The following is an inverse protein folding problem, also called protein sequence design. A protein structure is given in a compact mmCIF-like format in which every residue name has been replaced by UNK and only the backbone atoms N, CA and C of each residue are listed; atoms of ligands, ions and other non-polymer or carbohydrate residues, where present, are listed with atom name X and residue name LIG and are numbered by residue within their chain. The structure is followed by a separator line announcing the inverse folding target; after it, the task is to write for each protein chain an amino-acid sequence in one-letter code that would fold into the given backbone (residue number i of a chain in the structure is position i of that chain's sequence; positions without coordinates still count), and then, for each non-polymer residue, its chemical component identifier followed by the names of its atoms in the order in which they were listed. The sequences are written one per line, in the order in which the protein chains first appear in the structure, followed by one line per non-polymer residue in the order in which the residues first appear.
data_IF_260181563994
#
_entry.id   IF_260181563994
#
_cell.length_a   1.000
_cell.length_b   1.000
_cell.length_c   1.000
_cell.angle_alpha   90.00
_cell.angle_beta   90.00
_cell.angle_gamma   90.00
#
_symmetry.space_group_name_H-M   'P 1'
#
loop_
_entity.id
_entity.type
_entity.pdbx_description
1 polymer ?
#
# COMPACT_ATOMS: atom_id res chain seq x y z
N UNK A 1 -7.48 47.54 15.39
CA UNK A 1 -7.95 45.97 14.58
C UNK A 1 -7.72 45.37 15.25
N UNK A 2 -7.98 44.20 15.77
CA UNK A 2 -7.26 43.14 16.41
C UNK A 2 -6.23 42.02 15.77
N UNK A 3 -5.05 42.34 16.01
CA UNK A 3 -4.42 41.89 14.76
C UNK A 3 -4.33 39.91 14.93
N UNK A 4 -4.72 39.21 15.83
CA UNK A 4 -5.20 38.39 16.33
C UNK A 4 -6.60 37.81 15.48
N UNK A 5 -7.16 38.43 15.21
CA UNK A 5 -8.11 37.88 14.23
C UNK A 5 -8.16 38.27 12.54
N UNK A 6 -6.89 38.98 12.24
CA UNK A 6 -6.24 38.46 10.77
C UNK A 6 -5.28 37.27 10.52
N UNK A 7 -4.74 37.01 11.67
CA UNK A 7 -3.86 35.69 11.25
C UNK A 7 -4.89 34.78 11.69
N UNK A 8 -5.49 34.72 12.27
CA UNK A 8 -6.73 33.24 12.54
C UNK A 8 -7.52 33.20 10.87
N UNK A 9 -7.84 34.41 10.23
CA UNK A 9 -8.75 34.39 9.32
C UNK A 9 -7.84 33.85 7.89
N UNK A 10 -6.08 34.60 7.94
CA UNK A 10 -5.61 34.05 7.02
C UNK A 10 -5.20 32.36 7.05
N UNK A 11 -4.88 32.23 8.37
CA UNK A 11 -4.80 30.33 8.44
C UNK A 11 -5.86 29.76 7.62
N UNK A 12 -7.23 30.11 8.28
CA UNK A 12 -8.35 29.67 7.67
C UNK A 12 -8.52 29.59 6.34
N UNK A 13 -8.24 30.37 5.38
CA UNK A 13 -8.14 30.86 4.34
C UNK A 13 -7.45 29.51 3.27
N UNK A 14 -5.98 30.06 3.96
CA UNK A 14 -4.82 29.36 3.21
C UNK A 14 -5.01 27.55 3.64
N UNK A 15 -5.53 27.07 4.41
CA UNK A 15 -5.91 25.49 4.58
C UNK A 15 -6.47 25.03 3.51
N UNK A 16 -7.70 25.64 3.34
CA UNK A 16 -8.74 25.79 2.46
C UNK A 16 -8.54 25.97 1.19
N UNK A 17 -8.04 26.52 0.61
CA UNK A 17 -7.55 26.79 -0.84
C UNK A 17 -6.64 25.68 -0.81
N UNK A 18 -5.58 25.17 -0.22
CA UNK A 18 -4.58 23.72 -0.10
C UNK A 18 -5.34 22.37 -0.32
N UNK A 19 -6.08 22.54 0.73
CA UNK A 19 -7.32 21.10 0.65
C UNK A 19 -8.33 21.07 -1.05
N UNK A 20 -8.65 22.45 -1.65
CA UNK A 20 -9.08 21.88 -3.05
C UNK A 20 -8.23 22.00 -4.32
N UNK A 21 -6.67 21.93 -3.83
CA UNK A 21 -6.28 21.31 -4.82
C UNK A 21 -5.73 19.76 -4.94
N UNK A 22 -6.38 19.38 -3.67
CA UNK A 22 -5.93 17.83 -4.03
C UNK A 22 -7.38 17.17 -4.90
N UNK A 23 -7.23 16.24 -5.86
CA UNK A 23 -7.98 15.58 -6.60
C UNK A 23 -8.61 15.09 -5.78
N UNK A 24 -10.23 15.51 -5.37
CA UNK A 24 -11.30 15.21 -4.28
C UNK A 24 -12.17 14.08 -5.06
N UNK A 25 -11.84 12.90 -4.73
CA UNK A 25 -12.74 11.76 -5.22
C UNK A 25 -14.44 12.10 -4.52
N UNK A 26 -15.50 12.21 -5.78
CA UNK A 26 -17.20 12.48 -5.40
C UNK A 26 -17.51 11.31 -4.28
N UNK A 27 -16.77 10.06 -4.30
CA UNK A 27 -16.85 9.49 -3.13
C UNK A 27 -16.82 9.59 -1.41
N UNK A 28 -15.99 10.61 -1.52
CA UNK A 28 -15.22 11.18 0.05
C UNK A 28 -15.06 12.27 0.41
N UNK A 29 -16.41 13.05 -0.62
CA UNK A 29 -17.13 14.37 -0.08
C UNK A 29 -18.32 14.47 0.65
N UNK A 30 -17.95 15.00 1.82
CA UNK A 30 -19.33 15.15 2.83
C UNK A 30 -20.43 15.56 1.97
N UNK A 31 -21.40 14.18 2.42
CA UNK A 31 -22.82 14.40 1.92
C UNK A 31 -22.90 13.36 0.71
N UNK A 32 -21.95 12.84 0.41
CA UNK A 32 -21.99 11.87 -1.08
C UNK A 32 -22.71 10.59 -0.92
N UNK A 33 -23.80 10.20 0.00
CA UNK A 33 -24.42 8.87 0.39
C UNK A 33 -24.85 8.12 -0.59
N UNK A 34 -25.51 8.96 -1.93
CA UNK A 34 -25.69 7.68 -2.96
C UNK A 34 -24.82 7.51 -3.83
N UNK A 35 -23.25 7.65 -3.76
CA UNK A 35 -22.15 7.33 -4.33
C UNK A 35 -21.90 6.20 -3.77
N UNK A 36 -21.83 6.41 -2.38
CA UNK A 36 -21.08 5.09 -1.15
C UNK A 36 -22.29 3.83 -1.72
N UNK A 37 -23.78 3.98 -1.78
CA UNK A 37 -24.23 3.33 -1.69
C UNK A 37 -24.54 2.72 -3.07
N UNK A 38 -24.63 3.31 -4.09
CA UNK A 38 -24.29 2.45 -5.64
C UNK A 38 -23.03 1.94 -5.80
N UNK A 39 -21.74 2.51 -4.99
CA UNK A 39 -20.40 1.48 -5.36
C UNK A 39 -20.58 0.19 -4.18
N UNK A 40 -21.30 0.47 -2.90
CA UNK A 40 -21.54 -0.60 -2.33
C UNK A 40 -22.46 -2.06 -2.92
N UNK A 41 -24.00 -1.54 -3.70
CA UNK A 41 -24.82 -2.27 -4.67
C UNK A 41 -23.65 -2.81 -5.35
N UNK A 42 -22.88 -2.44 -6.12
CA UNK A 42 -21.85 -2.70 -7.80
C UNK A 42 -21.29 -3.89 -6.84
N UNK A 43 -20.60 -3.78 -5.36
CA UNK A 43 -20.10 -4.80 -4.87
C UNK A 43 -20.80 -6.05 -4.98
N UNK A 44 -22.00 -5.66 -4.07
CA UNK A 44 -22.61 -6.92 -3.47
C UNK A 44 -23.39 -7.16 -4.64
N UNK A 45 -23.65 -6.80 -5.76
CA UNK A 45 -23.95 -7.34 -7.17
C UNK A 45 -22.62 -7.96 -7.70
N UNK A 46 -21.55 -7.19 -7.96
CA UNK A 46 -20.11 -8.32 -8.32
C UNK A 46 -20.16 -8.92 -7.30
N UNK A 47 -20.44 -9.49 -6.25
CA UNK A 47 -20.08 -11.08 -4.96
C UNK A 47 -21.58 -11.66 -5.97
N UNK A 48 -22.56 -11.42 -5.75
CA UNK A 48 -23.57 -12.00 -6.26
C UNK A 48 -23.11 -12.97 -7.53
N UNK A 49 -23.08 -12.41 -8.65
CA UNK A 49 -22.94 -12.91 -9.73
C UNK A 49 -21.37 -13.76 -9.97
N UNK A 50 -20.48 -13.67 -8.98
CA UNK A 50 -19.01 -14.29 -8.67
C UNK A 50 -19.62 -16.38 -7.62
N UNK A 51 -20.78 -15.92 -6.72
CA UNK A 51 -21.03 -16.30 -5.97
C UNK A 51 -22.29 -17.47 -6.29
N UNK A 52 -23.26 -17.26 -7.31
CA UNK A 52 -24.40 -17.93 -7.77
C UNK A 52 -23.81 -19.41 -8.43
N UNK A 53 -22.86 -18.98 -9.55
CA UNK A 53 -22.49 -20.34 -9.60
C UNK A 53 -22.26 -21.82 -9.00
N UNK A 54 -21.11 -20.72 -7.90
CA UNK A 54 -20.88 -21.64 -7.20
C UNK A 54 -21.79 -22.66 -6.23
N UNK A 55 -23.02 -21.40 -5.81
CA UNK A 55 -23.99 -22.07 -5.26
C UNK A 55 -25.10 -22.96 -6.31
N UNK A 56 -25.50 -22.55 -7.11
CA UNK A 56 -25.92 -23.74 -8.46
C UNK A 56 -24.93 -25.22 -8.80
N UNK A 57 -23.22 -25.26 -8.41
CA UNK A 57 -22.51 -26.55 -8.50
C UNK A 57 -22.64 -26.72 -6.98
N UNK A 58 -23.07 -26.53 -5.69
CA UNK A 58 -22.73 -26.43 -4.42
C UNK A 58 -24.72 -27.45 -4.29
N UNK A 59 -25.37 -26.73 -4.75
CA UNK A 59 -26.68 -27.59 -4.70
C UNK A 59 -27.17 -28.69 -5.68
N UNK A 60 -26.38 -28.77 -6.96
CA UNK A 60 -25.96 -30.43 -7.87
C UNK A 60 -25.02 -30.84 -7.61
N UNK A 61 -24.45 -30.84 -6.28
CA UNK A 61 -23.59 -31.82 -5.91
C UNK A 61 -24.07 -32.53 -4.98
N UNK A 62 -25.23 -32.29 -4.16
CA UNK A 62 -26.11 -32.69 -3.24
C UNK A 62 -27.15 -34.03 -3.99
N UNK A 63 -27.62 -34.55 -3.58
CA UNK A 63 -28.58 -35.76 -3.96
C UNK A 63 -30.06 -34.69 -4.04
N UNK A 64 -30.44 -34.18 -2.77
CA UNK A 64 -31.29 -33.38 -3.24
C UNK A 64 -30.78 -31.86 -2.78
N UNK A 65 -31.64 -31.10 -3.33
CA UNK A 65 -31.46 -29.59 -3.12
C UNK A 65 -31.53 -28.98 -2.09
N UNK A 66 -30.26 -28.32 -1.61
CA UNK A 66 -30.22 -27.55 -0.24
C UNK A 66 -31.45 -26.25 -0.71
N UNK A 67 -31.17 -25.70 -1.85
CA UNK A 67 -31.71 -24.53 -2.22
C UNK A 67 -33.15 -24.82 -2.82
N UNK A 68 -34.18 -25.13 -2.86
CA UNK A 68 -35.40 -25.12 -3.89
C UNK A 68 -35.35 -24.17 -5.21
N UNK A 69 -34.95 -22.91 -4.77
CA UNK A 69 -35.47 -21.75 -5.59
C UNK A 69 -33.86 -21.65 -7.06
N UNK A 70 -32.97 -22.35 -6.28
CA UNK A 70 -31.30 -22.92 -6.81
C UNK A 70 -31.50 -23.76 -7.78
N UNK A 71 -30.92 -23.75 -9.20
CA UNK A 71 -30.83 -24.74 -10.20
C UNK A 71 -30.16 -25.65 -9.43
N UNK A 72 -30.63 -27.01 -9.56
CA UNK A 72 -30.20 -28.34 -9.07
C UNK A 72 -30.22 -29.16 -10.61
N UNK A 73 -29.12 -29.96 -10.54
CA UNK A 73 -29.14 -30.74 -11.87
C UNK A 73 -29.25 -31.67 -11.08
N UNK A 74 -30.70 -32.71 -11.63
CA UNK A 74 -31.15 -34.20 -10.88
C UNK A 74 -30.52 -35.31 -12.35
N UNK A 75 -29.68 -35.10 -13.27
CA UNK A 75 -29.30 -35.91 -14.71
C UNK A 75 -27.48 -35.90 -14.34
N UNK A 76 -27.69 -37.84 -14.49
CA UNK A 76 -26.19 -38.53 -14.53
C UNK A 76 -25.15 -37.49 -15.00
N UNK A 77 -25.67 -36.69 -16.19
CA UNK A 77 -24.84 -35.90 -17.23
C UNK A 77 -23.78 -35.00 -16.31
N UNK A 78 -24.37 -34.19 -15.60
CA UNK A 78 -24.19 -33.36 -14.60
C UNK A 78 -23.20 -34.22 -13.24
N UNK A 79 -23.13 -34.81 -12.94
CA UNK A 79 -22.71 -35.60 -11.57
C UNK A 79 -21.05 -36.20 -12.70
N UNK A 80 -21.09 -36.51 -14.03
CA UNK A 80 -20.12 -37.23 -14.95
C UNK A 80 -19.24 -35.49 -14.48
N UNK A 81 -19.69 -34.43 -15.14
CA UNK A 81 -19.43 -32.57 -15.58
C UNK A 81 -18.38 -32.50 -14.17
N UNK A 82 -18.96 -32.70 -13.12
CA UNK A 82 -18.76 -32.55 -11.86
C UNK A 82 -17.73 -32.88 -11.74
N UNK A 83 -17.61 -34.48 -11.83
CA UNK A 83 -16.38 -35.31 -11.71
C UNK A 83 -15.07 -34.80 -11.80
N UNK A 84 -15.41 -34.49 -13.50
CA UNK A 84 -14.05 -33.77 -14.69
C UNK A 84 -13.44 -32.66 -14.20
N UNK A 85 -14.22 -32.01 -13.71
CA UNK A 85 -14.39 -30.41 -13.45
C UNK A 85 -13.06 -30.23 -11.91
N UNK A 86 -13.78 -31.07 -11.29
CA UNK A 86 -12.85 -31.32 -9.67
C UNK A 86 -11.77 -32.42 -9.81
N UNK A 87 -11.24 -33.07 -10.44
CA UNK A 87 -10.17 -33.52 -11.02
C UNK A 87 -9.21 -32.33 -11.49
N UNK A 88 -9.89 -31.98 -12.59
CA UNK A 88 -8.95 -30.97 -13.29
C UNK A 88 -8.78 -29.68 -12.19
N UNK A 89 -9.73 -29.19 -11.35
CA UNK A 89 -9.42 -28.35 -10.31
C UNK A 89 -8.15 -29.06 -9.28
N UNK A 90 -8.96 -29.93 -8.94
CA UNK A 90 -7.65 -30.77 -8.05
C UNK A 90 -6.13 -30.48 -8.39
N UNK A 91 -5.80 -31.39 -9.66
CA UNK A 91 -4.69 -31.30 -10.22
C UNK A 91 -3.87 -30.05 -10.11
N UNK A 92 -5.01 -29.40 -10.82
CA UNK A 92 -4.16 -27.57 -11.08
C UNK A 92 -3.53 -26.64 -9.74
N UNK A 93 -4.50 -27.31 -8.36
CA UNK A 93 -3.95 -26.62 -7.24
C UNK A 93 -3.17 -27.77 -6.95
N UNK A 94 -2.62 -28.65 -7.17
CA UNK A 94 -1.64 -29.71 -7.16
C UNK A 94 -0.12 -29.43 -7.53
N UNK A 95 -0.36 -28.57 -8.91
CA UNK A 95 0.74 -28.46 -10.11
C UNK A 95 0.92 -27.46 -9.43
N UNK A 96 -0.25 -26.27 -9.09
CA UNK A 96 -0.13 -24.92 -8.68
C UNK A 96 0.99 -24.69 -7.74
N UNK A 97 0.33 -25.26 -6.98
CA UNK A 97 0.21 -25.28 -5.44
C UNK A 97 2.03 -25.99 -5.43
N UNK A 98 2.16 -27.09 -5.99
CA UNK A 98 3.61 -27.50 -5.78
C UNK A 98 4.93 -26.68 -6.86
N UNK A 99 4.29 -26.30 -7.76
CA UNK A 99 5.39 -25.18 -8.58
C UNK A 99 5.46 -23.75 -7.39
N UNK A 100 4.57 -23.40 -7.18
CA UNK A 100 4.63 -22.24 -5.95
C UNK A 100 5.28 -22.42 -5.08
N UNK A 101 5.26 -23.82 -4.27
CA UNK A 101 6.36 -23.20 -2.91
C UNK A 101 7.60 -24.08 -3.47
N UNK A 102 7.75 -24.42 -4.66
CA UNK A 102 9.45 -24.49 -4.98
C UNK A 102 10.35 -23.06 -5.44
N UNK A 103 8.95 -22.16 -5.90
CA UNK A 103 9.68 -20.72 -6.43
C UNK A 103 9.47 -20.13 -5.03
N UNK A 104 9.10 -20.20 -4.08
CA UNK A 104 8.93 -19.53 -2.99
C UNK A 104 10.59 -19.98 -1.89
N UNK A 105 10.51 -21.20 -2.09
CA UNK A 105 11.33 -21.83 -1.34
C UNK A 105 12.73 -21.48 -2.15
N UNK A 106 13.14 -21.53 -2.96
CA UNK A 106 13.89 -20.71 -4.20
C UNK A 106 14.33 -19.31 -3.83
N UNK A 107 13.51 -18.78 -4.08
CA UNK A 107 13.18 -17.55 -3.78
C UNK A 107 14.02 -17.18 -1.85
N UNK A 108 13.22 -17.64 -1.49
CA UNK A 108 13.63 -17.51 0.12
C UNK A 108 15.36 -17.86 0.44
N UNK A 109 15.65 -19.08 -0.13
CA UNK A 109 17.23 -19.47 -0.40
C UNK A 109 18.15 -18.63 -1.14
N UNK A 110 17.88 -17.69 -2.19
CA UNK A 110 18.15 -17.01 -2.80
C UNK A 110 18.54 -15.41 -2.39
N UNK A 111 17.80 -15.15 -1.41
CA UNK A 111 17.39 -14.57 -0.69
C UNK A 111 18.65 -14.36 0.90
N UNK A 112 18.24 -15.12 1.51
CA UNK A 112 19.06 -15.32 2.61
C UNK A 112 20.52 -15.58 2.43
N UNK A 113 20.96 -16.08 0.91
CA UNK A 113 22.22 -16.41 0.64
C UNK A 113 22.66 -15.15 -0.08
N UNK A 114 22.21 -14.17 -1.19
CA UNK A 114 22.51 -13.03 -1.80
C UNK A 114 22.37 -11.97 -1.29
N UNK A 115 21.02 -11.90 -0.86
CA UNK A 115 20.75 -10.35 -0.17
C UNK A 115 21.68 -10.04 0.96
N UNK A 116 21.64 -11.25 1.74
CA UNK A 116 22.23 -11.00 3.00
C UNK A 116 24.03 -10.35 2.83
N UNK A 117 24.19 -11.04 1.88
CA UNK A 117 25.50 -10.72 1.67
C UNK A 117 25.82 -9.45 1.20
N UNK A 118 25.23 -9.03 0.45
CA UNK A 118 25.09 -7.63 -0.73
C UNK A 118 25.03 -6.82 -0.11
N UNK A 119 25.72 -5.71 0.75
CA UNK A 119 25.24 -4.08 1.33
C UNK A 119 25.00 -3.45 -0.17
N UNK A 120 23.90 -3.49 -0.62
CA UNK A 120 22.94 -2.66 -1.86
C UNK A 120 23.51 -1.11 -1.30
N UNK A 121 24.40 -0.58 -0.19
CA UNK A 121 24.52 1.07 0.07
C UNK A 121 26.59 0.57 0.20
N UNK A 122 27.09 1.88 0.07
CA UNK A 122 27.97 2.04 0.03
C UNK A 122 28.36 2.30 1.97
N UNK A 123 28.70 1.34 2.27
CA UNK A 123 28.94 1.63 4.66
C UNK A 123 29.62 3.12 4.41
N UNK A 124 31.00 3.30 3.91
CA UNK A 124 31.66 4.20 4.36
C UNK A 124 30.52 5.66 4.04
N UNK A 125 30.08 5.55 2.58
CA UNK A 125 29.36 6.61 2.19
C UNK A 125 27.81 6.84 3.12
N UNK A 126 27.60 6.16 4.02
CA UNK A 126 26.73 6.06 4.25
C UNK A 126 26.87 6.64 5.76
N UNK A 127 28.01 5.93 6.60
CA UNK A 127 28.33 6.51 7.80
C UNK A 127 28.72 8.41 7.99
N UNK A 128 29.75 8.80 6.68
CA UNK A 128 29.89 10.07 6.19
C UNK A 128 28.42 11.09 6.13
N UNK A 129 27.37 10.62 5.55
CA UNK A 129 26.34 11.28 5.45
C UNK A 129 25.49 11.47 6.53
N UNK A 130 25.61 10.03 7.40
CA UNK A 130 24.64 10.12 8.62
C UNK A 130 25.58 11.32 9.69
N UNK A 131 26.77 11.52 9.83
CA UNK A 131 27.59 12.54 10.48
C UNK A 131 27.16 14.09 10.14
N UNK A 132 27.40 13.64 8.38
CA UNK A 132 26.63 15.54 7.71
C UNK A 132 25.23 15.80 8.09
N UNK A 133 24.48 14.51 8.70
CA UNK A 133 23.22 14.64 8.68
C UNK A 133 23.00 15.22 10.19
N UNK A 134 23.79 14.91 10.99
CA UNK A 134 23.70 14.54 12.49
C UNK A 134 24.49 15.99 12.67
N UNK A 135 25.16 16.93 12.14
CA UNK A 135 25.70 17.74 12.32
C UNK A 135 24.74 18.58 12.13
N UNK A 136 24.03 18.73 10.61
CA UNK A 136 22.71 19.86 10.37
C UNK A 136 21.86 19.93 10.87
N UNK A 137 21.15 18.70 11.22
CA UNK A 137 19.84 18.43 12.17
C UNK A 137 20.26 19.17 13.63
N UNK A 138 21.49 18.93 14.38
CA UNK A 138 22.14 19.51 15.34
C UNK A 138 22.21 21.16 15.77
N UNK A 139 22.52 21.99 14.24
CA UNK A 139 22.73 23.35 14.00
C UNK A 139 21.24 23.72 14.19
N UNK A 140 20.17 22.95 13.29
CA UNK A 140 19.12 23.45 12.98
C UNK A 140 17.89 23.03 14.10
N UNK A 141 17.75 22.21 14.48
CA UNK A 141 17.11 21.40 15.26
C UNK A 141 17.04 21.05 17.30
N UNK A 142 18.69 21.41 17.01
CA UNK A 142 19.05 21.15 18.46
C UNK A 142 19.84 19.61 19.13
N UNK A 143 20.38 19.49 19.90
CA UNK A 143 20.92 18.48 20.18
C UNK A 143 19.86 17.14 20.34
N UNK A 144 20.70 16.01 20.19
CA UNK A 144 19.84 14.29 20.04
C UNK A 144 19.15 14.15 20.77
N UNK A 145 19.45 14.56 22.01
CA UNK A 145 19.12 13.79 23.46
C UNK A 145 17.41 14.39 23.35
N UNK A 146 17.61 16.49 22.68
CA UNK A 146 16.45 16.91 23.20
C UNK A 146 15.24 16.25 22.06
N UNK A 147 15.70 16.39 20.61
CA UNK A 147 15.00 15.69 19.67
C UNK A 147 14.27 14.52 19.70
N UNK A 148 15.22 13.19 20.08
CA UNK A 148 14.51 12.42 20.97
C UNK A 148 13.73 12.08 22.35
N UNK A 149 13.63 12.98 22.67
CA UNK A 149 12.69 12.76 23.96
C UNK A 149 11.67 13.91 23.59
N UNK A 150 11.59 14.35 22.81
CA UNK A 150 10.47 15.23 22.24
C UNK A 150 9.14 14.63 21.23
N UNK A 151 8.19 14.04 22.12
CA UNK A 151 6.97 12.88 21.36
C UNK A 151 6.20 14.15 20.47
N UNK A 152 6.42 15.56 19.96
CA UNK A 152 5.63 16.85 18.88
C UNK A 152 7.09 17.81 18.87
N UNK A 153 6.73 18.15 17.61
CA UNK A 153 8.04 19.45 17.28
C UNK A 153 6.90 19.61 16.26
N UNK A 154 6.94 21.21 16.18
CA UNK A 154 6.79 21.92 15.15
C UNK A 154 7.55 22.96 14.62
N UNK A 155 7.44 22.40 13.09
CA UNK A 155 8.49 22.68 12.20
C UNK A 155 8.29 24.21 11.70
N UNK A 156 9.15 25.12 12.13
CA UNK A 156 9.07 26.76 11.60
C UNK A 156 9.01 26.73 10.20
N UNK A 157 8.29 27.53 9.52
CA UNK A 157 8.69 27.48 7.68
C UNK A 157 10.43 27.98 7.46
N UNK A 158 10.90 28.74 8.39
CA UNK A 158 12.58 29.00 8.10
C UNK A 158 13.63 28.29 8.39
N UNK A 159 12.75 26.86 9.14
CA UNK A 159 13.69 25.72 9.33
C UNK A 159 13.66 24.74 8.72
N UNK A 160 12.44 24.66 7.72
CA UNK A 160 12.10 23.98 6.98
C UNK A 160 13.35 23.48 5.90
N UNK A 161 13.79 22.56 5.25
CA UNK A 161 14.59 22.62 3.97
C UNK A 161 14.09 22.82 3.04
N UNK A 162 14.73 23.61 2.10
CA UNK A 162 14.48 24.24 0.46
C UNK A 162 14.75 22.78 -0.27
N UNK A 163 13.98 22.75 -1.58
CA UNK A 163 13.77 21.80 -2.43
C UNK A 163 15.61 21.28 -2.81
N UNK A 164 15.74 20.12 -2.75
CA UNK A 164 16.81 19.45 -2.55
C UNK A 164 18.32 19.92 -2.21
N UNK A 165 18.07 20.72 -0.89
CA UNK A 165 18.90 21.21 -0.02
C UNK A 165 20.04 20.06 0.42
N UNK A 166 19.30 19.05 0.83
CA UNK A 166 20.05 17.74 1.22
C UNK A 166 21.01 16.87 0.44
N UNK A 167 20.85 17.05 -0.55
CA UNK A 167 21.06 16.80 -2.09
C UNK A 167 22.66 17.10 -2.17
N UNK A 168 22.12 18.82 -2.27
CA UNK A 168 23.59 19.43 -2.71
C UNK A 168 24.67 19.34 -1.14
N UNK A 169 24.15 19.26 -0.42
CA UNK A 169 24.88 19.54 0.96
C UNK A 169 25.56 18.02 1.07
N UNK A 170 24.81 16.99 0.56
CA UNK A 170 26.01 15.76 0.65
C UNK A 170 27.17 16.18 -0.73
N UNK A 171 26.73 16.74 -1.91
CA UNK A 171 27.54 16.59 -2.79
C UNK A 171 29.19 17.90 -2.71
N UNK A 172 28.77 18.68 -1.74
CA UNK A 172 29.80 19.74 -1.40
C UNK A 172 31.05 18.91 -0.55
N UNK A 173 29.91 18.10 0.57
CA UNK A 173 30.98 17.78 1.70
C UNK A 173 31.48 16.39 1.63
N UNK A 174 30.38 15.42 0.34
CA UNK A 174 30.99 14.24 0.17
C UNK A 174 32.51 14.79 -0.83
N UNK A 175 33.62 14.35 -0.08
CA UNK A 175 34.92 14.87 -1.28
C UNK A 175 34.62 13.60 -2.57
N UNK A 176 33.17 13.51 -3.37
CA UNK A 176 33.73 12.44 -4.57
C UNK A 176 33.86 12.86 -6.20
N UNK A 177 34.76 12.25 -6.34
CA UNK A 177 34.78 12.74 -8.05
C UNK A 177 33.87 12.33 -8.81
N UNK A 178 33.72 13.21 -10.33
CA UNK A 178 32.34 13.33 -10.18
C UNK A 178 32.26 11.33 -10.60
N UNK A 179 31.17 10.66 -10.63
CA UNK A 179 30.71 9.47 -11.82
C UNK A 179 30.20 10.39 -13.19
N UNK A 180 31.19 10.06 -13.96
CA UNK A 180 31.18 10.24 -15.55
C UNK A 180 29.90 9.56 -16.19
N UNK A 181 28.98 9.66 -16.59
CA UNK A 181 28.00 9.40 -16.83
C UNK A 181 28.20 7.92 -17.86
#
# INVERSE_FOLDING_TARGET
MNKLNLWSKLRNTSGNKAAQRFVQDKFYENGSKVYKLAQALVAIIGWLVLLFPLLIMINSILEKPLFTFIYHWSGKQGHIFLTYISIVVVVGILVLGTASFFLVRRNNLMEIQKLAEKKFYDEEKNKIRLALMEELYSERFGDKTSRESAGYYVVSPEQNFPKNYIRSHYKENENEPERAE
#
